data_IF_893932047855
#
_entry.id   IF_893932047855
#
_cell.length_a   1.000
_cell.length_b   1.000
_cell.length_c   1.000
_cell.angle_alpha   90.00
_cell.angle_beta   90.00
_cell.angle_gamma   90.00
#
_symmetry.space_group_name_H-M   'P 1'
#
loop_
_entity.id
_entity.type
_entity.pdbx_description
1 polymer ?
#
# COMPACT_ATOMS: atom_id res chain seq x y z
N UNK A 1 -16.00 46.11 -41.01
CA UNK A 1 -16.09 45.25 -39.81
C UNK A 1 -14.89 44.69 -39.50
N UNK A 2 -14.45 45.37 -38.52
CA UNK A 2 -13.21 45.01 -37.47
C UNK A 2 -14.14 43.64 -36.93
N UNK A 3 -13.04 42.46 -37.23
CA UNK A 3 -12.78 41.19 -36.65
C UNK A 3 -11.81 41.21 -36.03
N UNK A 4 -11.28 41.45 -34.35
CA UNK A 4 -9.99 41.37 -33.78
C UNK A 4 -9.62 39.76 -34.03
N UNK A 5 -8.76 40.01 -34.23
CA UNK A 5 -7.76 38.65 -34.35
C UNK A 5 -6.87 38.31 -33.82
N UNK A 6 -7.33 39.24 -32.10
CA UNK A 6 -6.15 38.77 -31.03
C UNK A 6 -6.81 37.36 -30.09
N UNK A 7 -7.83 37.11 -30.38
CA UNK A 7 -7.95 35.02 -29.88
C UNK A 7 -6.99 34.69 -29.74
N UNK A 8 -5.58 34.57 -29.77
CA UNK A 8 -4.82 33.69 -29.58
C UNK A 8 -5.17 32.90 -28.93
N UNK A 9 -5.24 31.55 -29.38
CA UNK A 9 -5.35 29.99 -28.51
C UNK A 9 -4.72 30.12 -27.30
N UNK A 10 -5.08 30.20 -26.28
CA UNK A 10 -4.23 30.20 -24.90
C UNK A 10 -3.17 29.48 -25.14
N UNK A 11 -1.93 29.40 -25.47
CA UNK A 11 -1.12 28.61 -25.89
C UNK A 11 -0.69 28.38 -23.97
N UNK A 12 -1.21 27.21 -23.63
CA UNK A 12 -1.08 27.13 -22.10
C UNK A 12 0.12 26.55 -21.94
N UNK A 13 1.29 26.93 -21.51
CA UNK A 13 2.35 27.23 -21.10
C UNK A 13 2.74 25.56 -21.39
N UNK A 14 3.75 24.96 -22.00
CA UNK A 14 4.29 23.06 -21.71
C UNK A 14 4.63 23.49 -20.31
N UNK A 15 5.39 25.09 -19.92
CA UNK A 15 5.99 24.36 -18.05
C UNK A 15 4.72 24.41 -17.60
N UNK A 16 3.65 25.04 -17.58
CA UNK A 16 2.26 24.43 -16.73
C UNK A 16 1.48 23.34 -16.89
N UNK A 17 1.75 22.91 -18.18
CA UNK A 17 0.90 21.76 -18.46
C UNK A 17 1.86 20.58 -17.84
N UNK A 18 3.34 20.66 -17.56
CA UNK A 18 4.06 19.80 -17.11
C UNK A 18 4.13 19.71 -15.90
N UNK A 19 3.89 20.86 -14.95
CA UNK A 19 4.17 21.19 -13.73
C UNK A 19 2.17 20.21 -13.58
N UNK A 20 1.83 20.51 -14.02
CA UNK A 20 0.52 19.95 -13.78
C UNK A 20 0.55 18.17 -13.96
N UNK A 21 1.21 17.69 -14.83
CA UNK A 21 1.32 16.46 -15.06
C UNK A 21 2.44 15.56 -13.68
N UNK A 22 3.07 16.45 -13.55
CA UNK A 22 4.21 15.89 -12.26
C UNK A 22 3.23 15.71 -10.59
N UNK A 23 2.63 17.11 -10.39
CA UNK A 23 1.42 16.95 -9.48
C UNK A 23 0.66 15.96 -9.40
N UNK A 24 0.01 15.54 -10.89
CA UNK A 24 -0.85 14.54 -10.74
C UNK A 24 -0.01 12.84 -10.55
N UNK A 25 1.23 12.68 -10.90
CA UNK A 25 1.99 11.88 -11.21
C UNK A 25 2.51 11.44 -9.69
N UNK A 26 2.46 12.54 -8.47
CA UNK A 26 2.96 12.62 -7.08
C UNK A 26 1.49 11.93 -6.46
N UNK A 27 0.57 12.56 -6.93
CA UNK A 27 -0.90 12.39 -6.31
C UNK A 27 -1.21 10.86 -6.75
N UNK A 28 -1.20 10.55 -7.71
CA UNK A 28 -1.27 9.06 -8.00
C UNK A 28 -0.14 8.16 -6.99
N UNK A 29 1.11 8.55 -7.11
CA UNK A 29 2.22 7.74 -6.58
C UNK A 29 2.18 7.26 -5.25
N UNK A 30 1.08 8.45 -4.39
CA UNK A 30 1.07 9.04 -2.74
C UNK A 30 -0.26 7.74 -2.73
N UNK A 31 -1.20 7.84 -3.83
CA UNK A 31 -2.70 6.88 -3.44
C UNK A 31 -2.64 5.50 -3.75
N UNK A 32 -1.75 4.97 -5.26
CA UNK A 32 -1.45 3.69 -5.51
C UNK A 32 -0.81 2.94 -4.74
N UNK A 33 -1.39 1.74 -4.24
CA UNK A 33 -0.53 1.09 -3.04
C UNK A 33 0.43 0.32 -3.75
N UNK A 34 0.60 0.53 -4.61
CA UNK A 34 1.97 -0.44 -5.48
C UNK A 34 3.18 0.40 -5.33
N UNK A 35 2.98 1.25 -4.98
CA UNK A 35 4.38 2.62 -4.62
C UNK A 35 4.56 1.86 -3.12
N UNK A 36 3.73 2.58 -2.41
CA UNK A 36 3.79 2.36 -1.05
C UNK A 36 4.39 0.76 -0.92
N UNK A 37 4.07 -0.24 -1.39
CA UNK A 37 4.43 -1.69 -1.15
C UNK A 37 5.99 -1.87 -1.42
N UNK A 38 6.23 -1.37 -2.96
CA UNK A 38 7.49 -1.50 -3.80
C UNK A 38 8.52 -0.41 -3.36
N UNK A 39 8.14 0.72 -2.79
CA UNK A 39 9.14 1.80 -2.44
C UNK A 39 9.45 2.14 -1.40
N UNK A 40 8.12 2.01 -0.40
CA UNK A 40 8.45 2.36 0.56
C UNK A 40 8.26 1.34 1.50
N UNK A 41 7.37 -0.21 1.60
CA UNK A 41 7.61 -1.05 2.51
C UNK A 41 9.10 -1.96 1.85
N UNK A 42 9.28 -1.96 0.73
CA UNK A 42 10.61 -2.46 0.13
C UNK A 42 10.63 -3.79 -0.53
N UNK A 43 9.81 -4.13 -0.92
CA UNK A 43 9.16 -5.06 -1.96
C UNK A 43 9.73 -5.30 -3.31
N UNK A 44 10.19 -6.57 -3.34
CA UNK A 44 11.05 -6.65 -4.81
C UNK A 44 9.91 -6.70 -5.78
N UNK A 45 10.28 -6.83 -7.12
CA UNK A 45 9.53 -7.01 -7.85
C UNK A 45 8.48 -8.36 -8.25
N UNK A 46 9.40 -9.54 -7.89
CA UNK A 46 9.14 -10.82 -7.41
C UNK A 46 7.90 -10.87 -6.65
N UNK A 47 7.64 -10.35 -5.40
CA UNK A 47 7.01 -9.96 -4.75
C UNK A 47 6.07 -9.17 -5.05
N UNK A 48 5.99 -8.39 -6.07
CA UNK A 48 4.81 -7.46 -6.58
C UNK A 48 3.73 -8.47 -7.47
N UNK A 49 4.92 -9.08 -8.22
CA UNK A 49 3.89 -10.08 -9.28
C UNK A 49 3.23 -11.34 -8.17
N UNK A 50 3.70 -11.75 -7.25
CA UNK A 50 3.12 -12.57 -6.17
C UNK A 50 2.00 -12.24 -5.99
N UNK A 51 2.16 -10.99 -5.19
CA UNK A 51 0.84 -10.13 -4.93
C UNK A 51 -0.03 -9.31 -5.94
N UNK A 52 0.20 -9.61 -6.80
CA UNK A 52 -0.89 -9.15 -8.12
C UNK A 52 -1.43 -10.74 -8.78
N UNK A 53 -0.91 -11.72 -8.38
CA UNK A 53 -1.87 -12.62 -8.67
C UNK A 53 -2.50 -13.53 -7.42
N UNK A 54 -1.97 -13.83 -6.06
CA UNK A 54 -2.65 -14.02 -5.04
C UNK A 54 -3.38 -12.73 -4.64
N UNK A 55 -3.28 -11.73 -4.45
CA UNK A 55 -3.96 -10.33 -4.10
C UNK A 55 -4.28 -9.48 -4.75
N UNK A 56 -4.45 -9.67 -5.63
CA UNK A 56 -4.53 -8.57 -6.92
C UNK A 56 -5.47 -7.21 -6.06
N UNK A 57 -6.57 -7.59 -5.75
CA UNK A 57 -7.50 -6.53 -5.46
C UNK A 57 -6.81 -5.62 -4.13
N UNK A 58 -5.41 -5.92 -3.65
CA UNK A 58 -4.32 -5.00 -2.77
C UNK A 58 -3.85 -3.67 -3.35
N UNK A 59 -3.92 -4.07 -4.81
CA UNK A 59 -3.17 -3.29 -6.24
C UNK A 59 -4.32 -1.79 -5.79
N UNK A 60 -5.21 -2.44 -5.94
CA UNK A 60 -6.49 -0.97 -6.20
C UNK A 60 -7.39 -0.59 -4.85
N UNK A 61 -6.44 -0.84 -3.82
CA UNK A 61 -6.55 -0.36 -2.44
C UNK A 61 -5.91 1.21 -2.60
N UNK A 62 -6.76 1.94 -1.51
CA UNK A 62 -5.50 3.31 -0.74
C UNK A 62 -4.37 2.84 -0.24
N UNK A 63 -3.28 3.50 -0.71
CA UNK A 63 -2.03 3.64 0.19
C UNK A 63 -2.43 3.55 1.52
N UNK A 64 -3.65 4.39 2.26
CA UNK A 64 -3.51 4.33 3.63
C UNK A 64 -4.13 3.23 4.33
N UNK A 65 -5.02 2.31 3.22
CA UNK A 65 -5.91 1.26 3.67
C UNK A 65 -4.70 -0.44 3.89
N UNK A 66 -3.72 0.21 2.97
CA UNK A 66 -2.69 -0.97 2.89
C UNK A 66 -1.95 -0.81 4.24
N UNK A 67 -1.50 0.66 4.28
CA UNK A 67 -0.58 0.86 5.31
C UNK A 67 -1.29 1.04 6.68
N UNK A 68 -2.59 0.57 6.80
CA UNK A 68 -3.22 0.41 7.99
C UNK A 68 -2.99 -1.07 7.98
N UNK A 69 -3.19 -2.05 7.38
CA UNK A 69 -3.15 -3.42 7.66
C UNK A 69 -1.92 -3.70 7.98
N UNK A 70 -0.72 -3.40 7.23
CA UNK A 70 0.64 -3.54 7.46
C UNK A 70 0.90 -2.85 9.27
N UNK A 71 0.39 -1.75 9.72
CA UNK A 71 0.53 -1.36 10.99
C UNK A 71 0.07 -2.03 12.17
N UNK A 72 -1.71 -2.88 11.30
CA UNK A 72 -2.04 -3.49 12.43
C UNK A 72 -1.14 -5.09 12.67
N UNK A 73 -0.58 -5.12 11.91
CA UNK A 73 0.45 -6.50 11.61
C UNK A 73 1.77 -6.43 12.62
N UNK A 74 1.73 -5.12 12.31
CA UNK A 74 3.63 -4.48 12.77
C UNK A 74 3.35 -4.66 14.36
N UNK A 75 2.40 -3.62 14.64
CA UNK A 75 2.19 -3.51 16.32
C UNK A 75 1.33 -4.41 16.84
N UNK A 76 0.60 -5.22 16.32
CA UNK A 76 0.11 -6.11 17.88
C UNK A 76 0.72 -7.33 17.45
N UNK A 77 2.11 -7.37 16.66
CA UNK A 77 3.29 -8.70 16.65
C UNK A 77 4.42 -8.31 17.00
N UNK A 78 4.48 -7.27 17.24
CA UNK A 78 6.19 -6.34 17.40
C UNK A 78 6.87 -7.07 16.04
N UNK A 79 6.59 -6.75 14.39
CA UNK A 79 7.07 -7.26 13.75
C UNK A 79 8.01 -6.15 12.63
N UNK A 80 9.18 -6.47 12.76
CA UNK A 80 10.17 -5.87 11.67
C UNK A 80 9.72 -5.31 10.59
N UNK A 81 9.86 -4.24 9.86
CA UNK A 81 9.67 -4.21 8.43
C UNK A 81 10.23 -5.27 7.65
N UNK A 82 11.60 -5.85 7.40
CA UNK A 82 11.72 -7.14 7.42
C UNK A 82 10.63 -8.49 7.29
N UNK A 83 10.72 -8.54 8.43
CA UNK A 83 9.84 -9.49 8.94
C UNK A 83 8.17 -9.41 8.72
N UNK A 84 7.97 -8.42 8.32
CA UNK A 84 6.50 -8.21 7.45
C UNK A 84 6.65 -8.09 6.11
N UNK A 85 8.13 -8.27 5.60
CA UNK A 85 7.94 -8.64 4.01
C UNK A 85 8.27 -10.16 4.21
N UNK A 86 9.02 -10.88 4.51
CA UNK A 86 9.06 -11.97 4.79
C UNK A 86 7.66 -12.65 4.62
N UNK A 87 6.64 -12.05 5.64
CA UNK A 87 4.92 -12.48 5.80
C UNK A 87 3.97 -11.70 4.40
N UNK A 88 4.30 -10.99 3.86
CA UNK A 88 3.91 -10.93 2.73
C UNK A 88 4.53 -11.90 1.51
N UNK A 89 5.40 -12.12 1.80
CA UNK A 89 6.12 -13.04 0.53
C UNK A 89 5.79 -14.71 1.20
N UNK A 90 5.37 -14.69 2.29
CA UNK A 90 4.37 -15.98 2.60
C UNK A 90 2.88 -16.11 2.29
N UNK A 91 2.07 -15.04 2.43
CA UNK A 91 0.85 -14.72 2.45
C UNK A 91 0.38 -13.45 2.25
N UNK A 92 0.58 -13.03 0.65
CA UNK A 92 0.19 -12.19 0.21
C UNK A 92 -1.59 -12.07 0.33
N UNK A 93 -1.95 -13.01 0.04
CA UNK A 93 -3.57 -12.83 0.68
C UNK A 93 -4.11 -12.35 2.24
N UNK A 94 -3.39 -11.93 2.55
CA UNK A 94 -3.26 -11.32 4.16
C UNK A 94 -3.65 -9.50 3.39
N UNK A 95 -3.64 -9.60 2.66
CA UNK A 95 -3.84 -8.31 2.33
C UNK A 95 -5.10 -8.11 1.49
N UNK A 96 -6.12 -8.88 1.58
CA UNK A 96 -7.35 -9.55 1.49
C UNK A 96 -7.74 -8.56 2.92
N UNK A 97 -7.81 -9.08 4.10
CA UNK A 97 -8.31 -9.17 5.30
C UNK A 97 -8.09 -7.73 5.61
N UNK A 98 -9.54 -7.21 6.37
CA UNK A 98 -9.29 -6.03 6.86
C UNK A 98 -8.60 -6.03 8.18
N UNK A 99 -8.21 -4.90 8.20
CA UNK A 99 -7.59 -4.67 9.54
C UNK A 99 -7.63 -4.72 10.68
N UNK A 100 -9.39 -3.72 11.04
CA UNK A 100 -9.84 -3.43 12.31
C UNK A 100 -11.04 -4.78 12.12
N UNK A 101 -11.48 -5.42 11.39
CA UNK A 101 -12.40 -6.39 11.62
C UNK A 101 -12.12 -7.90 11.56
N UNK A 102 -10.59 -8.58 10.79
CA UNK A 102 -9.94 -9.41 10.90
C UNK A 102 -8.61 -9.46 11.16
N UNK A 103 -7.96 -9.01 10.72
CA UNK A 103 -6.64 -9.01 11.33
C UNK A 103 -6.29 -9.06 13.24
N UNK A 104 -6.51 -7.67 13.27
CA UNK A 104 -6.48 -6.81 14.64
C UNK A 104 -7.30 -8.02 15.76
N UNK A 105 -8.59 -8.59 15.48
CA UNK A 105 -9.09 -9.45 16.67
C UNK A 105 -8.79 -10.70 16.76
N UNK A 106 -8.03 -11.23 15.37
CA UNK A 106 -7.58 -12.59 15.13
C UNK A 106 -6.25 -12.62 16.00
N UNK A 107 -5.22 -11.67 16.05
CA UNK A 107 -4.08 -11.26 16.22
C UNK A 107 -4.75 -11.37 18.08
N UNK A 108 -5.43 -10.55 18.74
CA UNK A 108 -5.75 -10.28 19.53
C UNK A 108 -6.35 -11.52 20.47
N UNK A 109 -7.10 -11.93 19.97
CA UNK A 109 -7.94 -13.70 20.40
C UNK A 109 -6.45 -14.89 20.18
N UNK A 110 -5.22 -14.67 19.64
CA UNK A 110 -4.22 -15.62 19.70
C UNK A 110 -3.36 -15.06 21.17
N UNK A 111 -3.14 -14.01 20.61
CA UNK A 111 -1.98 -13.16 22.23
C UNK A 111 -3.17 -13.04 23.65
N UNK A 112 -4.27 -12.86 24.10
CA UNK A 112 -5.05 -13.01 25.21
C UNK A 112 -5.85 -13.73 24.87
N UNK A 113 -6.61 -14.55 24.29
CA UNK A 113 -7.22 -16.02 24.93
C UNK A 113 -6.71 -16.81 25.12
N UNK A 114 -6.24 -17.31 23.94
CA UNK A 114 -5.31 -18.32 23.85
C UNK A 114 -3.45 -18.13 24.50
N UNK A 115 -3.60 -17.33 24.71
CA UNK A 115 -2.39 -17.25 25.96
C UNK A 115 -1.02 -17.26 25.25
N UNK A 116 -0.72 -17.09 23.61
CA UNK A 116 0.37 -16.83 22.67
C UNK A 116 1.00 -15.81 22.83
N UNK A 117 2.46 -15.99 23.45
CA UNK A 117 3.78 -15.10 23.13
C UNK A 117 3.61 -14.21 22.12
N UNK A 118 3.89 -13.30 21.42
CA UNK A 118 4.47 -12.47 20.05
C UNK A 118 5.24 -13.39 19.54
N UNK A 119 6.55 -13.84 20.32
CA UNK A 119 7.47 -14.66 19.67
C UNK A 119 6.88 -16.44 19.28
N UNK A 120 6.53 -16.91 19.78
CA UNK A 120 5.49 -18.06 19.56
C UNK A 120 4.55 -17.29 17.93
N UNK A 121 3.96 -16.73 17.59
CA UNK A 121 3.02 -16.49 16.45
C UNK A 121 3.70 -15.79 15.95
N UNK A 122 5.30 -15.36 15.99
CA UNK A 122 6.18 -15.15 14.98
C UNK A 122 6.65 -16.26 14.63
N UNK A 123 7.24 -17.03 15.10
CA UNK A 123 8.06 -18.70 14.89
C UNK A 123 6.97 -19.62 13.91
N UNK A 124 5.77 -19.30 14.40
CA UNK A 124 4.49 -19.92 13.07
C UNK A 124 3.94 -19.39 12.04
N UNK A 125 4.41 -17.95 11.63
CA UNK A 125 4.49 -16.96 10.22
C UNK A 125 5.60 -17.25 9.59
N UNK A 126 6.97 -16.55 10.48
CA UNK A 126 8.15 -15.94 9.57
C UNK A 126 9.30 -17.47 9.57
#
# INVERSE_FOLDING_TARGET
EEFDETLSPILLDKNFTNVTNDMLLAVVESNVSYFYLKNELGLSEGDMWRITFEAPSALGMTTDTIRRKINVLSDTMNLSKPEIRILLQKFPTLLHLSADSNLAPKILFLLRLLDFSRQELKDMIL
#
